data_IF_077269072143
#
_entry.id   IF_077269072143
#
_cell.length_a   1.000
_cell.length_b   1.000
_cell.length_c   1.000
_cell.angle_alpha   90.00
_cell.angle_beta   90.00
_cell.angle_gamma   90.00
#
_symmetry.space_group_name_H-M   'P 1'
#
loop_
_entity.id
_entity.type
_entity.pdbx_description
1 polymer ?
#
# COMPACT_ATOMS: atom_id res chain seq x y z
N UNK A 1 -34.23 -49.81 -19.05
CA UNK A 1 -32.58 -49.90 -18.80
C UNK A 1 -32.88 -48.42 -18.09
N UNK A 2 -33.23 -48.58 -16.48
CA UNK A 2 -33.19 -46.65 -15.93
C UNK A 2 -32.19 -46.11 -16.26
N UNK A 3 -31.90 -44.54 -17.03
CA UNK A 3 -31.18 -43.82 -17.05
C UNK A 3 -30.80 -43.21 -15.40
N UNK A 4 -30.15 -43.97 -14.56
CA UNK A 4 -29.41 -43.57 -13.19
C UNK A 4 -28.96 -42.56 -13.37
N UNK A 5 -29.50 -41.20 -12.72
CA UNK A 5 -28.96 -39.80 -12.40
C UNK A 5 -27.79 -39.53 -12.30
N UNK A 6 -27.60 -39.38 -14.06
CA UNK A 6 -26.42 -38.87 -14.32
C UNK A 6 -26.04 -37.53 -13.50
N UNK A 7 -26.84 -37.00 -12.65
CA UNK A 7 -26.31 -35.73 -11.96
C UNK A 7 -25.71 -36.25 -10.67
N UNK A 8 -26.26 -37.18 -9.86
CA UNK A 8 -25.87 -37.88 -9.13
C UNK A 8 -24.36 -38.54 -8.82
N UNK A 9 -24.21 -39.12 -9.75
CA UNK A 9 -23.02 -39.23 -10.46
C UNK A 9 -21.79 -38.27 -10.87
N UNK A 10 -22.08 -37.38 -11.56
CA UNK A 10 -21.58 -35.99 -11.80
C UNK A 10 -21.26 -35.44 -10.62
N UNK A 11 -22.00 -35.37 -9.48
CA UNK A 11 -21.53 -34.59 -8.39
C UNK A 11 -20.65 -35.33 -7.64
N UNK A 12 -21.02 -36.58 -7.75
CA UNK A 12 -19.94 -37.35 -6.26
C UNK A 12 -18.83 -37.72 -7.39
N UNK A 13 -18.78 -37.52 -8.50
CA UNK A 13 -17.42 -37.31 -9.48
C UNK A 13 -16.94 -36.18 -8.83
N UNK A 14 -17.47 -35.11 -8.80
CA UNK A 14 -16.91 -33.52 -8.84
C UNK A 14 -16.20 -33.39 -6.98
N UNK A 15 -17.29 -34.10 -6.01
CA UNK A 15 -16.76 -34.26 -4.48
C UNK A 15 -15.72 -34.72 -4.46
N UNK A 16 -15.30 -36.38 -4.80
CA UNK A 16 -14.25 -36.71 -5.01
C UNK A 16 -13.02 -36.06 -5.62
N UNK A 17 -13.12 -35.31 -6.47
CA UNK A 17 -11.96 -34.49 -7.51
C UNK A 17 -11.87 -33.27 -6.76
N UNK A 18 -12.89 -32.42 -5.76
CA UNK A 18 -12.50 -31.05 -4.82
C UNK A 18 -11.79 -32.13 -3.29
N UNK A 19 -12.61 -33.27 -3.24
CA UNK A 19 -11.43 -33.80 -2.07
C UNK A 19 -10.05 -34.30 -2.21
N UNK A 20 -9.91 -34.50 -3.35
CA UNK A 20 -8.51 -34.91 -3.54
C UNK A 20 -7.40 -33.86 -3.70
N UNK A 21 -8.04 -32.44 -4.24
CA UNK A 21 -7.76 -30.89 -4.22
C UNK A 21 -7.36 -30.39 -2.93
N UNK A 22 -8.27 -30.52 -2.27
CA UNK A 22 -8.25 -30.42 -0.73
C UNK A 22 -7.57 -31.22 0.20
N UNK A 23 -6.72 -32.07 -0.21
CA UNK A 23 -6.39 -33.14 0.85
C UNK A 23 -7.28 -33.43 1.84
N UNK A 24 -8.65 -33.31 1.91
CA UNK A 24 -9.68 -33.62 2.82
C UNK A 24 -10.35 -35.03 2.44
N UNK A 25 -10.73 -35.80 3.40
CA UNK A 25 -11.35 -37.09 3.50
C UNK A 25 -13.03 -36.72 3.80
N UNK A 26 -13.63 -35.46 4.57
CA UNK A 26 -14.55 -34.88 4.97
C UNK A 26 -15.54 -34.97 3.87
N UNK A 27 -16.84 -35.53 4.35
CA UNK A 27 -18.25 -35.45 3.23
C UNK A 27 -18.38 -33.44 2.87
N UNK A 28 -18.13 -33.44 1.78
CA UNK A 28 -18.75 -31.77 1.29
C UNK A 28 -20.22 -32.20 1.22
N UNK A 29 -21.06 -31.32 1.92
CA UNK A 29 -22.52 -30.94 2.03
C UNK A 29 -22.69 -30.35 0.65
N UNK A 30 -23.85 -30.35 -0.26
CA UNK A 30 -24.14 -29.69 -1.56
C UNK A 30 -24.27 -27.85 -1.01
N UNK A 31 -24.49 -27.82 -0.02
CA UNK A 31 -24.99 -26.60 0.70
C UNK A 31 -23.49 -26.02 0.84
N UNK A 32 -22.52 -26.03 1.25
CA UNK A 32 -20.76 -25.76 1.00
C UNK A 32 -20.33 -25.67 -0.25
N UNK A 33 -21.34 -26.13 -1.35
CA UNK A 33 -20.27 -26.34 -2.95
C UNK A 33 -19.95 -25.09 -2.80
N UNK A 34 -20.09 -23.79 -2.70
CA UNK A 34 -20.22 -22.95 -3.31
C UNK A 34 -18.60 -22.18 -2.90
N UNK A 35 -18.64 -22.59 -1.42
CA UNK A 35 -17.71 -22.08 -0.57
C UNK A 35 -16.81 -23.40 -0.65
N UNK A 36 -16.99 -24.60 -1.20
CA UNK A 36 -15.77 -25.25 -1.77
C UNK A 36 -15.23 -25.62 -3.13
N UNK A 37 -15.97 -24.34 -3.47
CA UNK A 37 -15.61 -24.14 -4.91
C UNK A 37 -14.39 -23.11 -4.65
N UNK A 38 -14.31 -22.46 -4.33
CA UNK A 38 -13.57 -21.19 -3.83
C UNK A 38 -11.91 -21.55 -2.81
N UNK A 39 -12.32 -22.65 -2.64
CA UNK A 39 -11.24 -23.79 -1.31
C UNK A 39 -10.24 -24.15 -2.48
N UNK A 40 -11.31 -24.56 -3.75
CA UNK A 40 -9.89 -25.66 -4.41
C UNK A 40 -9.13 -24.16 -5.83
N UNK A 41 -10.02 -22.94 -5.76
CA UNK A 41 -9.29 -21.68 -6.61
C UNK A 41 -8.10 -21.09 -5.84
N UNK A 42 -8.61 -20.80 -4.33
CA UNK A 42 -7.62 -20.47 -3.51
C UNK A 42 -6.55 -22.12 -3.05
N UNK A 43 -6.37 -22.62 -3.21
CA UNK A 43 -5.65 -23.90 -3.27
C UNK A 43 -4.29 -23.97 -4.53
N UNK A 44 -5.78 -24.00 -5.76
CA UNK A 44 -4.12 -24.18 -7.25
C UNK A 44 -3.49 -22.39 -6.67
N UNK A 45 -4.39 -21.23 -6.50
CA UNK A 45 -3.80 -20.26 -6.79
C UNK A 45 -2.64 -20.28 -5.58
N UNK A 46 -2.55 -20.83 -4.21
CA UNK A 46 -1.72 -21.19 -3.48
C UNK A 46 -0.87 -21.97 -3.67
N UNK A 47 -0.73 -23.04 -4.45
CA UNK A 47 0.07 -23.65 -5.36
C UNK A 47 1.31 -23.19 -6.39
N UNK A 48 0.42 -21.97 -7.22
CA UNK A 48 1.53 -20.84 -7.99
C UNK A 48 2.26 -20.23 -6.95
N UNK A 49 1.67 -19.50 -6.16
CA UNK A 49 2.06 -18.53 -4.82
C UNK A 49 3.38 -18.89 -3.71
N UNK A 50 3.28 -20.54 -3.56
CA UNK A 50 4.47 -21.03 -2.79
C UNK A 50 5.35 -21.63 -3.86
N UNK A 51 5.00 -22.08 -5.57
CA UNK A 51 6.31 -21.87 -6.00
C UNK A 51 7.03 -20.42 -6.78
N UNK A 52 6.30 -19.69 -6.21
CA UNK A 52 6.62 -17.99 -6.68
C UNK A 52 7.42 -17.82 -5.39
N UNK A 53 6.80 -17.83 -4.17
CA UNK A 53 8.26 -17.63 -2.98
C UNK A 53 9.05 -18.57 -3.12
N UNK A 54 8.90 -19.76 -3.61
CA UNK A 54 10.30 -20.70 -3.25
C UNK A 54 11.32 -20.15 -4.65
N UNK A 55 11.13 -20.07 -5.70
CA UNK A 55 11.77 -19.56 -6.63
C UNK A 55 12.21 -18.18 -6.52
N UNK A 56 11.19 -17.29 -5.61
CA UNK A 56 12.14 -15.85 -5.34
C UNK A 56 12.91 -15.70 -4.10
N UNK A 57 12.22 -16.46 -3.36
CA UNK A 57 13.10 -16.45 -1.77
C UNK A 57 14.35 -17.65 -1.55
N UNK A 58 14.74 -18.92 -2.40
CA UNK A 58 15.27 -19.85 -2.30
C UNK A 58 16.90 -19.56 -1.89
N UNK A 59 17.23 -18.23 -2.10
CA UNK A 59 18.98 -17.89 -1.81
C UNK A 59 18.72 -16.66 -0.57
N UNK A 60 17.52 -16.00 -0.09
CA UNK A 60 17.79 -14.78 0.63
C UNK A 60 18.24 -14.20 0.57
N UNK A 61 18.79 -13.98 -1.10
CA UNK A 61 18.69 -12.79 -2.25
C UNK A 61 18.13 -11.71 -2.85
N UNK A 62 17.27 -12.02 -3.20
CA UNK A 62 16.30 -11.29 -4.07
C UNK A 62 15.92 -10.06 -3.47
N UNK A 63 16.29 -9.60 -3.81
CA UNK A 63 16.15 -7.82 -3.91
C UNK A 63 15.35 -6.71 -4.75
N UNK A 64 15.13 -7.88 -5.82
CA UNK A 64 14.46 -7.11 -7.09
C UNK A 64 12.81 -7.32 -7.11
N UNK A 65 11.72 -7.05 -6.77
CA UNK A 65 10.71 -7.25 -6.28
C UNK A 65 9.78 -6.38 -7.72
N UNK A 66 10.69 -6.25 -8.44
CA UNK A 66 9.53 -5.48 -9.50
C UNK A 66 8.84 -5.77 -10.19
N UNK A 67 7.37 -5.22 -10.73
CA UNK A 67 5.78 -5.91 -10.77
C UNK A 67 6.04 -7.41 -10.60
N UNK A 68 6.58 -7.64 -9.48
CA UNK A 68 5.83 -9.43 -8.53
C UNK A 68 5.10 -9.35 -8.11
N UNK A 69 3.90 -8.67 -8.03
CA UNK A 69 2.21 -8.46 -7.73
C UNK A 69 1.37 -7.86 -8.97
N UNK A 70 2.26 -7.10 -9.78
CA UNK A 70 1.75 -6.41 -10.48
C UNK A 70 0.17 -7.12 -11.24
N UNK A 71 -0.94 -6.91 -11.27
CA UNK A 71 -1.84 -7.15 -12.11
C UNK A 71 -2.26 -8.66 -12.13
N UNK A 72 -1.84 -9.34 -11.07
CA UNK A 72 -1.67 -10.87 -10.57
C UNK A 72 -2.71 -11.27 -10.38
N UNK A 73 -4.30 -10.22 -10.12
CA UNK A 73 -5.21 -10.85 -9.25
C UNK A 73 -4.95 -11.87 -8.10
N UNK A 74 -4.61 -11.83 -7.09
CA UNK A 74 -4.04 -12.23 -6.27
C UNK A 74 -4.83 -11.63 -4.96
N UNK A 75 -5.56 -12.53 -4.44
CA UNK A 75 -6.60 -12.25 -3.41
C UNK A 75 -5.46 -12.10 -1.78
N UNK A 76 -6.15 -11.80 -0.80
CA UNK A 76 -5.29 -10.94 0.51
C UNK A 76 -5.42 -12.60 1.50
N UNK A 77 -6.23 -13.27 1.26
CA UNK A 77 -6.04 -14.92 1.72
C UNK A 77 -4.90 -15.53 1.11
N UNK A 78 -4.41 -15.65 -0.12
CA UNK A 78 -3.63 -16.02 -1.11
C UNK A 78 -1.86 -15.13 -0.53
N UNK A 79 -1.98 -14.13 -0.34
CA UNK A 79 -1.03 -13.09 -0.60
C UNK A 79 -0.64 -13.36 1.14
N UNK A 80 0.46 -14.26 1.51
CA UNK A 80 0.77 -15.19 2.84
C UNK A 80 2.51 -15.31 2.20
N UNK A 81 3.26 -14.21 2.65
CA UNK A 81 4.72 -13.97 2.28
C UNK A 81 5.52 -15.03 3.63
N UNK A 82 5.98 -16.03 2.99
CA UNK A 82 7.00 -17.11 3.94
C UNK A 82 8.23 -16.60 4.78
N UNK A 83 8.85 -15.44 4.24
CA UNK A 83 10.13 -15.06 4.73
C UNK A 83 9.44 -13.69 4.56
N UNK A 84 10.74 -12.61 5.16
CA UNK A 84 10.46 -11.32 5.10
C UNK A 84 10.64 -10.87 3.80
N UNK A 85 10.00 -10.09 3.02
CA UNK A 85 10.23 -9.71 1.45
C UNK A 85 10.54 -8.06 1.63
N UNK A 86 12.02 -8.07 1.36
CA UNK A 86 12.57 -6.44 1.88
C UNK A 86 13.30 -6.13 0.34
N UNK A 87 12.62 -5.57 -0.61
CA UNK A 87 12.48 -5.20 -1.49
C UNK A 87 14.03 -3.45 -1.85
N UNK A 88 15.25 -3.89 -2.52
CA UNK A 88 15.65 -2.79 -3.01
C UNK A 88 15.40 -1.84 -4.50
N UNK A 89 14.75 -2.78 -4.82
CA UNK A 89 13.50 -2.88 -6.30
C UNK A 89 12.18 -2.76 -6.05
N UNK A 90 11.24 -2.09 -5.77
CA UNK A 90 9.34 -2.26 -5.82
C UNK A 90 9.11 -1.54 -6.91
N UNK A 91 9.51 -1.32 -7.99
CA UNK A 91 9.04 -0.37 -8.88
C UNK A 91 7.69 -1.54 -9.38
N UNK A 92 6.61 -0.98 -9.55
CA UNK A 92 4.93 -1.47 -10.08
C UNK A 92 4.56 -2.92 -9.11
N UNK A 93 5.57 -2.98 -7.78
CA UNK A 93 5.52 -4.41 -7.03
C UNK A 93 4.06 -4.79 -7.01
N UNK A 94 2.92 -4.03 -6.89
CA UNK A 94 2.02 -4.27 -6.74
C UNK A 94 0.39 -3.25 -7.95
N UNK A 95 0.92 -2.78 -8.59
CA UNK A 95 0.84 -2.12 -9.42
C UNK A 95 -0.48 -2.82 -9.83
N UNK A 96 -2.28 -1.81 -10.05
CA UNK A 96 -3.33 -2.36 -10.70
C UNK A 96 -3.61 -3.52 -9.71
N UNK A 97 -3.57 -4.32 -8.73
CA UNK A 97 -3.78 -4.98 -7.54
C UNK A 97 -4.84 -4.99 -7.13
N UNK A 98 -5.83 -5.78 -7.17
CA UNK A 98 -7.08 -5.53 -6.93
C UNK A 98 -7.30 -6.25 -6.08
N UNK A 99 -6.75 -7.53 -5.54
CA UNK A 99 -7.48 -8.33 -4.50
C UNK A 99 -6.54 -8.14 -3.04
N UNK A 100 -5.62 -7.39 -3.17
CA UNK A 100 -4.60 -7.40 -1.85
C UNK A 100 -4.85 -6.06 -1.29
N UNK A 101 -5.13 -6.01 -0.48
CA UNK A 101 -6.08 -5.14 0.38
C UNK A 101 -5.23 -4.18 1.64
N UNK A 102 -4.79 -5.39 2.40
CA UNK A 102 -3.88 -4.74 3.38
C UNK A 102 -2.41 -5.57 3.52
N UNK A 103 -1.04 -4.78 3.17
CA UNK A 103 0.10 -4.76 3.78
C UNK A 103 0.66 -5.04 4.93
N UNK A 104 -0.35 -4.80 5.63
CA UNK A 104 0.37 -4.88 6.89
C UNK A 104 0.30 -6.23 7.92
N UNK A 105 -1.23 -6.86 7.13
CA UNK A 105 -1.28 -7.92 7.97
C UNK A 105 -0.26 -9.53 8.16
N UNK A 106 0.86 -9.14 7.21
CA UNK A 106 1.70 -10.04 7.72
C UNK A 106 2.58 -10.09 8.35
N UNK A 107 3.15 -8.74 8.75
CA UNK A 107 4.40 -7.92 9.16
C UNK A 107 6.02 -8.17 8.80
N UNK A 108 5.73 -9.03 7.56
CA UNK A 108 6.91 -9.13 6.31
C UNK A 108 6.80 -8.75 5.41
N UNK A 109 6.25 -7.55 4.89
CA UNK A 109 7.11 -6.23 4.40
C UNK A 109 7.55 -5.38 4.82
N UNK A 110 8.95 -5.21 4.30
CA UNK A 110 9.70 -4.27 5.04
C UNK A 110 10.21 -3.44 3.50
N UNK A 111 10.26 -2.01 4.00
CA UNK A 111 10.46 -1.31 2.58
C UNK A 111 11.77 -0.32 2.97
N UNK A 112 12.11 -0.80 3.91
CA UNK A 112 13.48 -0.64 4.61
C UNK A 112 14.67 -0.09 3.92
N UNK A 113 14.62 -1.21 3.41
CA UNK A 113 16.01 -1.12 2.08
C UNK A 113 15.89 -0.54 0.57
N UNK A 114 14.53 -0.20 0.24
CA UNK A 114 13.76 0.22 -0.75
C UNK A 114 15.03 1.31 -1.61
N UNK A 115 15.40 1.38 -2.64
CA UNK A 115 16.21 2.46 -3.23
C UNK A 115 15.33 2.75 -4.70
N UNK A 116 14.55 2.05 -5.19
CA UNK A 116 13.17 2.40 -5.89
C UNK A 116 12.17 1.82 -6.06
N UNK A 117 11.40 2.79 -6.60
CA UNK A 117 9.45 2.10 -5.69
C UNK A 117 8.71 2.70 -6.80
N UNK A 118 8.82 3.69 -7.63
CA UNK A 118 7.60 4.08 -8.49
C UNK A 118 6.85 2.97 -9.39
N UNK A 119 5.55 3.58 -8.97
CA UNK A 119 3.95 3.02 -9.25
C UNK A 119 4.12 2.01 -8.38
N UNK A 120 5.00 1.34 -7.18
CA UNK A 120 4.30 0.35 -6.81
C UNK A 120 3.35 -0.04 -5.97
N UNK A 121 2.38 0.88 -5.67
CA UNK A 121 1.18 0.64 -5.20
C UNK A 121 0.03 1.36 -6.17
N UNK A 122 0.41 2.13 -7.42
CA UNK A 122 -0.35 2.63 -8.17
C UNK A 122 -1.59 1.77 -8.68
N UNK A 123 -2.58 2.22 -8.70
CA UNK A 123 -4.01 1.72 -9.01
C UNK A 123 -4.34 0.59 -8.33
N UNK A 124 -3.78 0.48 -7.40
CA UNK A 124 -4.41 -0.73 -6.57
C UNK A 124 -5.60 -0.80 -5.39
N UNK A 125 -6.00 -1.55 -5.17
CA UNK A 125 -6.80 -1.59 -3.84
C UNK A 125 -6.47 -1.83 -2.62
N UNK A 126 -4.97 -2.03 -2.28
CA UNK A 126 -4.37 -1.57 -0.92
C UNK A 126 -5.09 -0.26 -0.38
N UNK A 127 -5.71 -0.74 0.56
CA UNK A 127 -6.04 0.22 2.20
C UNK A 127 -5.70 0.37 3.21
N UNK A 128 -4.12 -0.31 3.19
CA UNK A 128 -3.40 -0.38 4.03
C UNK A 128 -1.91 -0.73 3.82
N UNK A 129 -0.75 0.36 3.77
CA UNK A 129 0.62 0.44 3.27
C UNK A 129 1.16 0.32 4.88
N UNK A 130 2.20 -0.33 4.78
CA UNK A 130 2.98 -0.12 5.96
C UNK A 130 4.55 0.64 5.83
N UNK A 131 5.45 0.81 6.60
CA UNK A 131 5.81 1.85 6.71
C UNK A 131 7.02 1.74 5.36
N UNK A 132 7.25 2.93 4.76
CA UNK A 132 8.05 2.97 3.77
C UNK A 132 9.11 4.09 3.95
N UNK A 133 10.55 3.49 3.76
CA UNK A 133 11.80 3.97 3.88
C UNK A 133 12.29 4.62 2.39
N UNK A 134 12.05 5.98 2.54
CA UNK A 134 12.22 6.76 1.43
C UNK A 134 14.01 6.79 1.48
N UNK A 135 14.73 6.96 2.72
CA UNK A 135 16.03 7.38 2.80
C UNK A 135 17.14 6.98 1.55
N UNK A 136 17.03 5.92 0.99
CA UNK A 136 17.80 5.31 0.35
C UNK A 136 17.15 5.24 -0.96
N UNK A 137 15.56 5.79 -1.19
CA UNK A 137 15.60 6.26 -2.38
C UNK A 137 15.65 7.35 -3.16
N UNK A 138 16.13 7.72 -4.50
CA UNK A 138 16.55 8.52 -5.62
C UNK A 138 15.50 9.35 -6.29
N UNK A 139 14.30 8.46 -7.03
CA UNK A 139 13.35 8.69 -7.11
C UNK A 139 12.25 7.66 -7.39
N UNK A 140 10.88 8.70 -6.58
CA UNK A 140 9.85 7.64 -6.17
C UNK A 140 8.17 8.23 -6.90
N UNK A 141 8.69 8.33 -8.13
CA UNK A 141 7.31 9.25 -8.66
C UNK A 141 5.73 8.38 -8.97
N UNK A 142 4.90 9.00 -8.32
CA UNK A 142 3.08 7.96 -8.33
C UNK A 142 3.21 6.81 -7.49
N UNK A 143 4.54 6.67 -6.87
CA UNK A 143 4.48 5.31 -5.51
C UNK A 143 3.26 5.00 -5.22
N UNK A 144 2.44 5.58 -4.96
CA UNK A 144 0.98 5.82 -4.60
C UNK A 144 0.04 5.90 -5.11
N UNK A 145 0.23 6.52 -6.25
CA UNK A 145 -0.32 7.41 -7.13
C UNK A 145 -1.91 6.67 -7.56
N UNK A 146 -3.21 6.86 -7.53
CA UNK A 146 -4.22 6.52 -8.23
C UNK A 146 -4.69 5.32 -6.99
N UNK A 147 -4.06 4.84 -6.15
CA UNK A 147 -4.51 4.12 -4.92
C UNK A 147 -5.71 4.44 -4.11
N UNK A 148 -7.03 4.71 -5.04
CA UNK A 148 -7.92 5.27 -4.68
C UNK A 148 -8.90 4.61 -2.91
N UNK A 149 -8.52 3.32 -2.95
CA UNK A 149 -9.00 2.50 -1.48
C UNK A 149 -8.09 3.08 -0.20
N UNK A 150 -6.73 3.41 -0.69
CA UNK A 150 -5.79 4.06 0.58
C UNK A 150 -6.29 4.59 2.05
N UNK A 151 -6.45 3.68 2.70
CA UNK A 151 -6.65 5.20 3.58
C UNK A 151 -5.51 5.08 4.46
N UNK A 152 -4.84 4.47 5.43
CA UNK A 152 -3.33 4.30 5.86
C UNK A 152 -2.20 3.99 5.04
N UNK A 153 -1.19 4.71 6.08
CA UNK A 153 0.33 4.66 5.36
C UNK A 153 0.68 4.88 7.04
N UNK A 154 1.40 3.59 7.92
CA UNK A 154 1.87 3.82 8.46
C UNK A 154 3.02 4.77 9.23
N UNK A 155 4.13 4.86 8.26
CA UNK A 155 4.90 5.93 8.06
C UNK A 155 5.90 5.59 6.82
N UNK A 156 5.79 7.25 6.33
CA UNK A 156 6.26 7.47 5.14
C UNK A 156 7.66 8.18 6.19
N UNK A 157 9.13 7.44 5.71
CA UNK A 157 10.02 7.64 6.22
C UNK A 157 11.60 8.53 5.16
N UNK A 158 11.65 9.73 5.30
CA UNK A 158 12.38 10.75 4.26
C UNK A 158 13.32 10.83 4.72
N UNK A 159 14.72 11.07 3.86
CA UNK A 159 16.26 11.20 4.42
C UNK A 159 15.96 12.47 5.13
N UNK A 160 16.95 12.52 6.58
CA UNK A 160 17.06 13.94 6.99
C UNK A 160 18.49 14.70 6.65
N UNK A 161 19.19 14.40 5.93
CA UNK A 161 20.35 14.95 4.75
C UNK A 161 20.23 15.44 3.60
N UNK A 162 20.68 16.33 2.97
CA UNK A 162 20.70 17.39 1.89
C UNK A 162 19.98 16.59 0.40
N UNK A 163 19.56 14.95 0.19
CA UNK A 163 19.22 14.15 -0.53
C UNK A 163 17.74 14.64 -0.97
N UNK A 164 17.74 14.92 -1.38
CA UNK A 164 15.98 15.14 -2.32
C UNK A 164 15.57 14.13 -2.72
N UNK A 165 14.85 13.57 -2.30
CA UNK A 165 13.55 12.46 -2.63
C UNK A 165 12.76 13.29 -3.93
N UNK A 166 12.59 12.64 -5.16
CA UNK A 166 11.82 13.42 -6.03
C UNK A 166 10.55 12.42 -5.87
N UNK A 167 9.53 13.06 -5.22
CA UNK A 167 8.13 12.10 -5.08
C UNK A 167 6.98 13.08 -5.82
N UNK A 168 7.27 13.07 -7.20
CA UNK A 168 6.30 13.91 -8.02
C UNK A 168 5.11 13.03 -7.80
N UNK A 169 3.97 13.33 -7.73
CA UNK A 169 2.62 12.83 -7.76
C UNK A 169 2.46 11.68 -7.07
N UNK A 170 3.28 11.19 -5.81
CA UNK A 170 3.41 10.08 -5.11
C UNK A 170 1.84 10.17 -3.98
N UNK A 171 0.96 10.88 -3.88
CA UNK A 171 -0.38 10.55 -3.48
C UNK A 171 -1.36 10.77 -4.34
N UNK A 172 -1.28 11.57 -5.83
CA UNK A 172 -1.84 11.67 -6.45
C UNK A 172 -3.18 10.90 -6.79
N UNK A 173 -4.99 11.78 -6.92
CA UNK A 173 -5.60 10.87 -6.42
C UNK A 173 -6.07 9.61 -5.49
N UNK A 174 -5.10 10.15 -4.38
CA UNK A 174 -5.66 9.03 -3.03
C UNK A 174 -6.73 9.22 -2.13
N UNK A 175 -7.95 9.19 -2.93
CA UNK A 175 -9.08 10.30 -2.13
C UNK A 175 -9.53 9.85 -0.63
N UNK A 176 -9.26 8.52 -0.69
CA UNK A 176 -9.58 7.64 0.67
C UNK A 176 -8.50 8.04 2.14
N UNK A 177 -7.31 8.61 1.46
CA UNK A 177 -6.31 8.83 2.96
C UNK A 177 -6.73 9.48 3.98
N UNK A 178 -6.64 8.79 4.98
CA UNK A 178 -6.99 9.60 6.35
C UNK A 178 -5.72 9.60 6.86
N UNK A 179 -4.81 8.42 7.15
CA UNK A 179 -4.04 8.20 8.24
C UNK A 179 -2.49 7.95 7.74
N UNK A 180 -1.75 8.94 8.03
CA UNK A 180 -0.35 9.01 7.39
C UNK A 180 0.24 9.40 8.46
N UNK A 181 1.34 9.15 9.02
CA UNK A 181 2.71 9.57 9.89
C UNK A 181 4.25 9.44 8.74
N UNK A 182 4.79 10.96 8.96
CA UNK A 182 5.53 11.35 8.10
C UNK A 182 7.03 11.40 9.10
N UNK A 183 8.19 10.94 9.14
CA UNK A 183 9.20 11.15 9.82
C UNK A 183 10.67 11.62 8.79
N UNK A 184 11.25 12.27 9.29
CA UNK A 184 12.72 12.83 8.99
C UNK A 184 11.89 14.29 7.98
N UNK A 185 12.75 14.79 6.83
CA UNK A 185 12.17 16.05 6.65
C UNK A 185 11.86 16.06 4.84
N UNK A 186 10.66 16.40 4.08
CA UNK A 186 10.11 16.91 3.29
C UNK A 186 11.26 18.05 2.49
N UNK A 187 11.76 17.69 1.56
CA UNK A 187 12.48 18.64 0.49
C UNK A 187 12.36 19.38 -0.89
N UNK A 188 11.16 18.53 -0.98
CA UNK A 188 10.78 18.64 -2.54
C UNK A 188 9.35 19.07 -2.91
N UNK A 189 8.91 19.95 -3.73
CA UNK A 189 7.63 19.95 -4.19
C UNK A 189 6.34 19.22 -4.82
N UNK A 190 7.26 17.66 -5.01
CA UNK A 190 5.92 17.04 -5.64
C UNK A 190 5.00 16.33 -4.77
N UNK A 191 5.22 16.30 -3.71
CA UNK A 191 4.34 16.06 -2.84
C UNK A 191 2.83 16.17 -3.04
N UNK A 192 2.12 15.80 -3.18
CA UNK A 192 0.90 16.08 -4.19
C UNK A 192 -0.13 15.23 -3.12
N UNK A 193 -0.65 15.99 -2.35
CA UNK A 193 -2.13 15.49 -1.40
C UNK A 193 -3.48 16.24 -1.83
N UNK A 194 -3.44 17.39 -2.16
CA UNK A 194 -4.84 17.90 -2.62
C UNK A 194 -6.26 17.27 -2.67
N UNK A 195 -6.10 15.95 -2.93
CA UNK A 195 -6.54 14.75 -3.37
C UNK A 195 -7.55 14.36 -2.39
N UNK A 196 -6.30 14.31 -1.16
CA UNK A 196 -6.53 13.43 0.10
C UNK A 196 -7.49 14.29 0.93
N UNK A 197 -8.65 14.59 0.54
CA UNK A 197 -9.78 15.70 1.51
C UNK A 197 -10.33 14.88 2.90
N UNK A 198 -9.65 13.37 3.40
CA UNK A 198 -9.76 12.93 4.34
C UNK A 198 -8.96 12.81 5.75
N UNK A 199 -7.57 13.71 5.37
CA UNK A 199 -6.59 13.83 5.82
C UNK A 199 -7.00 14.45 7.60
N UNK A 200 -6.56 13.26 8.75
CA UNK A 200 -6.67 13.68 10.05
C UNK A 200 -5.82 14.70 10.42
N UNK A 201 -6.46 15.69 11.50
CA UNK A 201 -5.24 16.33 11.86
C UNK A 201 -3.89 16.03 12.26
N UNK A 202 -3.75 15.01 12.61
CA UNK A 202 -2.51 14.11 13.12
C UNK A 202 -2.11 13.95 11.68
N UNK A 203 -2.62 13.66 10.89
CA UNK A 203 -1.39 13.74 9.46
C UNK A 203 -1.50 14.84 9.18
N UNK A 204 -2.21 16.33 9.05
CA UNK A 204 -1.87 17.19 8.77
C UNK A 204 -0.79 17.64 9.40
N UNK A 205 -0.84 17.28 10.50
CA UNK A 205 0.63 18.05 11.46
C UNK A 205 1.63 17.72 11.67
N UNK A 206 1.74 15.98 11.49
CA UNK A 206 2.47 15.39 10.96
C UNK A 206 3.57 15.15 9.54
N UNK A 207 2.62 15.93 8.34
CA UNK A 207 2.87 16.33 7.29
C UNK A 207 3.93 18.38 7.58
N UNK A 208 3.05 18.43 7.78
CA UNK A 208 3.60 19.94 8.49
C UNK A 208 4.89 20.21 9.18
N UNK A 209 5.26 19.22 10.26
CA UNK A 209 6.31 18.57 11.31
C UNK A 209 7.27 18.50 10.04
N UNK A 210 7.14 17.60 9.49
CA UNK A 210 8.50 17.37 8.04
C UNK A 210 8.79 18.81 7.38
N UNK A 211 7.99 19.09 6.84
CA UNK A 211 8.23 20.77 6.27
C UNK A 211 9.13 21.40 6.72
N UNK A 212 8.42 21.16 8.37
CA UNK A 212 9.25 22.59 9.30
C UNK A 212 10.98 22.41 9.72
N UNK A 213 10.88 21.03 9.32
CA UNK A 213 12.69 20.86 9.77
C UNK A 213 13.09 20.93 8.17
N UNK A 214 12.85 21.69 7.09
CA UNK A 214 13.47 21.97 6.11
C UNK A 214 14.52 23.12 6.68
N UNK A 215 15.74 22.82 6.81
CA UNK A 215 16.51 24.30 6.96
C UNK A 215 16.84 24.64 5.86
N UNK A 216 17.00 24.39 4.58
CA UNK A 216 17.59 24.12 3.23
C UNK A 216 16.75 25.48 2.58
N UNK A 217 16.09 26.27 3.39
CA UNK A 217 15.71 27.69 2.93
C UNK A 217 15.44 28.06 1.35
N UNK A 218 14.99 26.99 0.39
CA UNK A 218 15.22 27.31 -0.28
C UNK A 218 13.54 28.18 -1.39
N UNK A 219 13.77 29.37 -1.10
CA UNK A 219 12.55 30.16 -1.66
C UNK A 219 11.66 29.68 -2.99
N UNK A 220 10.58 29.53 -2.51
CA UNK A 220 9.85 28.96 -3.46
C UNK A 220 8.90 27.54 -4.11
N UNK A 221 9.59 26.99 -2.39
CA UNK A 221 8.96 25.57 -2.57
C UNK A 221 7.50 25.61 -1.94
N UNK A 222 6.30 24.87 -2.81
CA UNK A 222 5.41 24.90 -2.78
C UNK A 222 4.59 23.79 -2.57
N UNK A 223 3.92 23.34 -1.26
CA UNK A 223 2.79 22.40 -0.91
C UNK A 223 1.67 22.67 -1.27
N UNK A 224 1.25 21.46 -2.13
CA UNK A 224 -0.65 21.56 -2.04
C UNK A 224 -1.53 20.52 -1.12
N UNK A 225 -2.64 21.00 -0.28
CA UNK A 225 -2.76 20.61 0.50
C UNK A 225 -4.46 20.32 0.33
N UNK A 226 -5.70 19.70 0.48
CA UNK A 226 -6.75 19.77 0.52
C UNK A 226 -7.33 21.32 1.21
N UNK A 227 -8.66 21.42 0.67
CA UNK A 227 -9.25 22.68 1.36
C UNK A 227 -9.49 22.57 2.77
N UNK A 228 -10.08 20.95 2.68
CA UNK A 228 -10.26 20.11 4.12
C UNK A 228 -9.23 20.37 5.67
N UNK A 229 -8.16 20.17 5.00
CA UNK A 229 -7.12 20.65 5.65
C UNK A 229 -6.80 21.84 6.55
N UNK A 230 -7.28 22.91 5.37
CA UNK A 230 -7.11 24.07 6.49
C UNK A 230 -8.36 24.61 7.27
N UNK A 231 -9.28 23.76 6.88
CA UNK A 231 -10.90 23.88 7.61
C UNK A 231 -10.29 23.65 8.84
N UNK A 232 -9.85 22.00 9.07
CA UNK A 232 -9.25 21.72 10.37
C UNK A 232 -8.23 22.66 10.92
N UNK A 233 -7.17 23.42 10.44
CA UNK A 233 -5.96 24.38 10.76
C UNK A 233 -7.05 25.25 11.56
N UNK A 234 -7.87 25.93 10.90
CA UNK A 234 -8.70 26.95 11.23
C UNK A 234 -10.14 26.94 12.11
N UNK A 235 -10.00 25.47 12.92
CA UNK A 235 -11.47 24.96 13.65
C UNK A 235 -11.22 25.18 14.82
N UNK A 236 -9.97 25.54 15.68
CA UNK A 236 -10.15 26.48 17.02
C UNK A 236 -10.45 24.69 18.01
N UNK A 237 -10.08 23.66 17.46
CA UNK A 237 -10.52 22.72 18.44
C UNK A 237 -9.02 22.37 18.93
N UNK A 238 -9.12 21.55 19.85
CA UNK A 238 -8.25 21.36 21.27
C UNK A 238 -6.82 20.70 20.20
N UNK A 239 -6.35 19.92 19.36
CA UNK A 239 -5.70 19.37 18.79
C UNK A 239 -5.17 20.41 17.34
N UNK A 240 -5.94 21.56 17.19
CA UNK A 240 -4.96 22.13 16.42
C UNK A 240 -3.98 23.15 16.95
N UNK A 241 -4.06 23.28 17.40
CA UNK A 241 -3.06 24.09 18.43
C UNK A 241 -1.34 23.82 18.01
N UNK A 242 -1.51 22.29 17.60
CA UNK A 242 0.26 22.15 17.16
C UNK A 242 0.33 22.09 16.10
N UNK A 243 -0.96 21.70 15.33
CA UNK A 243 -0.90 21.68 13.68
C UNK A 243 -0.82 23.23 12.90
N UNK A 244 -1.18 24.36 14.11
CA UNK A 244 -0.69 25.38 13.83
C UNK A 244 0.54 26.03 13.76
N UNK A 245 1.40 25.51 15.25
CA UNK A 245 2.24 25.72 15.09
C UNK A 245 3.18 25.29 14.00
N UNK A 246 3.11 24.01 13.70
CA UNK A 246 4.03 23.45 12.78
C UNK A 246 3.65 24.25 11.17
N UNK A 247 2.52 24.95 11.52
CA UNK A 247 1.99 25.47 9.77
C UNK A 247 3.26 26.32 9.87
N UNK A 248 3.14 27.51 11.05
CA UNK A 248 3.81 28.55 11.02
C UNK A 248 5.55 28.46 10.74
N UNK A 249 6.03 27.31 11.27
CA UNK A 249 7.52 26.37 11.24
C UNK A 249 7.74 26.23 10.22
N UNK A 250 6.69 25.63 9.16
CA UNK A 250 6.58 25.71 7.48
C UNK A 250 7.09 26.75 7.07
N UNK A 251 5.91 27.43 7.02
CA UNK A 251 6.09 28.98 6.33
C UNK A 251 7.51 29.62 6.70
N UNK A 252 7.99 29.82 8.02
CA UNK A 252 8.97 30.56 8.58
C UNK A 252 10.41 29.43 7.67
N UNK A 253 10.50 27.95 7.27
CA UNK A 253 11.39 27.66 6.70
C UNK A 253 10.87 27.66 5.24
N UNK A 254 10.38 29.04 4.86
CA UNK A 254 10.59 29.10 3.58
C UNK A 254 9.38 28.42 2.58
N UNK A 255 8.47 27.38 3.01
CA UNK A 255 7.36 26.39 2.32
C UNK A 255 6.36 28.03 2.18
N UNK A 256 5.44 27.75 0.52
CA UNK A 256 4.42 27.98 0.49
C UNK A 256 3.09 26.91 0.47
N UNK A 257 2.28 27.14 1.38
CA UNK A 257 1.08 25.94 1.76
C UNK A 257 -0.11 26.83 0.81
N UNK A 258 -0.11 25.91 -0.06
CA UNK A 258 -1.43 26.02 -1.09
C UNK A 258 -3.06 24.80 -0.73
N UNK A 259 -3.47 25.69 -0.60
CA UNK A 259 -4.70 24.55 -0.45
C UNK A 259 -5.91 24.73 -1.51
N UNK A 260 -6.30 23.51 -2.04
CA UNK A 260 -7.43 23.28 -2.85
C UNK A 260 -8.22 22.26 -2.80
#
# INVERSE_FOLDING_TARGET
>A
MAKTNNLTDFLTSLALKFRAKLGTSATINPQDFESKVDDVFDAGKKSEYDAFWDAYQSNGTQKDYSSAFAGKGWTQAVFKPKYTVRPTDARNMFYQSTGITDLTLTGKLDFSAVTAISDCMAWSSVTKAPSINLSNARSSPNAIAKARSLVTVENLIFPTSPFAVSVSEFFHVCYALENITITGTIQNTGFDLHWSTKLTIESVTSILTALSKDSSVASGKTITLPLSAKEKLDSNLENTAEAQTQYNLALSAGWTIAFS
#
